data_IF_412116251675
#
_entry.id   IF_412116251675
#
_cell.length_a   1.000
_cell.length_b   1.000
_cell.length_c   1.000
_cell.angle_alpha   90.00
_cell.angle_beta   90.00
_cell.angle_gamma   90.00
#
_symmetry.space_group_name_H-M   'P 1'
#
loop_
_entity.id
_entity.type
_entity.pdbx_description
1 polymer ?
#
# COMPACT_ATOMS: atom_id res chain seq x y z
N UNK A 1 -1.61 -1.79 -3.92
CA UNK A 1 -2.49 -0.66 -4.39
C UNK A 1 -1.31 0.22 -6.00
N UNK A 2 -0.93 0.59 -5.45
CA UNK A 2 -0.30 2.01 -7.03
C UNK A 2 -0.23 1.66 -7.93
N UNK A 3 0.25 -0.02 -7.92
CA UNK A 3 0.54 -0.37 -9.09
C UNK A 3 -0.82 -1.30 -10.00
N UNK A 4 -1.76 -1.65 -8.64
CA UNK A 4 -3.11 -1.95 -9.03
C UNK A 4 -4.20 -0.36 -9.75
N UNK A 5 -3.88 0.26 -8.94
CA UNK A 5 -4.54 1.71 -9.30
C UNK A 5 -3.90 2.60 -8.87
N UNK A 6 -3.04 3.39 -10.20
CA UNK A 6 -2.48 4.53 -10.54
C UNK A 6 -2.91 5.76 -9.94
N UNK A 7 -3.77 5.81 -10.47
CA UNK A 7 -5.01 6.61 -10.37
C UNK A 7 -5.23 6.91 -8.92
N UNK A 8 -4.89 6.21 -7.80
CA UNK A 8 -5.61 6.77 -6.27
C UNK A 8 -5.23 7.99 -6.04
N UNK A 9 -5.95 8.82 -5.83
CA UNK A 9 -5.73 9.74 -4.61
C UNK A 9 -4.65 10.14 -3.61
N UNK A 10 -4.11 10.89 -2.49
CA UNK A 10 -3.80 10.88 -1.59
C UNK A 10 -4.56 9.82 -0.40
N UNK A 11 -5.46 10.77 -0.16
CA UNK A 11 -6.61 10.27 0.78
C UNK A 11 -7.43 9.12 0.54
N UNK A 12 -7.32 8.12 -0.52
CA UNK A 12 -7.77 7.09 -1.28
C UNK A 12 -6.91 5.60 -0.73
N UNK A 13 -5.43 6.22 -1.21
CA UNK A 13 -4.23 5.65 -0.75
C UNK A 13 -3.94 4.94 0.47
N UNK A 14 -4.49 6.12 1.34
CA UNK A 14 -4.44 5.99 2.62
C UNK A 14 -5.81 4.96 3.33
N UNK A 15 -6.92 5.58 2.77
CA UNK A 15 -7.86 5.07 3.80
C UNK A 15 -7.98 3.15 2.86
N UNK A 16 -7.63 3.11 1.59
CA UNK A 16 -7.73 1.25 1.24
C UNK A 16 -6.62 0.74 1.69
N UNK A 17 -5.58 1.48 1.90
CA UNK A 17 -4.27 1.02 3.19
C UNK A 17 -4.63 0.73 3.71
N UNK A 18 -5.39 1.77 5.00
CA UNK A 18 -5.72 1.21 6.43
C UNK A 18 -6.76 -0.44 6.01
N UNK A 19 -7.63 -0.44 4.97
CA UNK A 19 -8.85 -1.37 5.20
C UNK A 19 -7.81 -2.83 5.26
N UNK A 20 -6.71 -2.59 3.97
CA UNK A 20 -5.31 -3.99 4.07
C UNK A 20 -5.14 -4.11 5.29
N UNK A 21 -4.66 -3.19 5.76
CA UNK A 21 -3.46 -2.93 7.15
C UNK A 21 -4.64 -3.70 8.34
N UNK A 22 -5.85 -3.53 8.22
CA UNK A 22 -6.62 -3.70 9.33
C UNK A 22 -7.36 -5.48 9.04
N UNK A 23 -7.02 -5.55 7.64
CA UNK A 23 -7.19 -6.89 7.36
C UNK A 23 -6.42 -7.66 7.88
N UNK A 24 -4.93 -7.51 7.66
CA UNK A 24 -4.04 -8.21 7.70
C UNK A 24 -4.04 -8.39 9.63
N UNK A 25 -4.12 -7.39 10.16
CA UNK A 25 -4.16 -7.16 12.08
C UNK A 25 -4.71 -7.99 12.27
N UNK A 26 -6.60 -8.41 11.70
CA UNK A 26 -7.35 -9.55 12.22
C UNK A 26 -6.91 -10.83 11.63
N UNK A 27 -6.40 -10.99 10.55
CA UNK A 27 -6.24 -12.22 10.08
C UNK A 27 -4.86 -13.03 10.61
N UNK A 28 -4.01 -12.26 10.87
CA UNK A 28 -2.68 -12.58 11.20
C UNK A 28 -2.08 -12.42 12.92
N UNK A 29 -3.22 -11.92 13.55
CA UNK A 29 -2.90 -10.97 15.21
C UNK A 29 -2.22 -10.39 15.06
N UNK A 30 -1.92 -9.78 14.10
CA UNK A 30 -0.75 -8.43 14.25
C UNK A 30 -1.34 -7.22 15.05
N UNK A 31 -1.22 -7.06 16.35
CA UNK A 31 -1.13 -5.33 16.64
C UNK A 31 -0.29 -4.74 16.60
N UNK A 32 -0.58 -3.58 15.74
CA UNK A 32 0.74 -2.61 14.66
C UNK A 32 -0.80 -1.15 14.77
N UNK A 33 -0.42 -0.59 16.21
CA UNK A 33 -0.89 0.75 16.43
C UNK A 33 -0.89 1.79 14.64
N UNK A 34 0.46 1.11 14.02
CA UNK A 34 0.96 1.87 12.97
C UNK A 34 0.24 1.89 11.89
N UNK A 35 -0.76 1.03 11.75
CA UNK A 35 -1.73 0.68 10.57
C UNK A 35 -2.60 1.86 10.67
N UNK A 36 -3.24 2.40 11.66
CA UNK A 36 -3.76 3.53 11.85
C UNK A 36 -3.30 4.72 11.90
N UNK A 37 -2.27 5.08 11.97
CA UNK A 37 -1.62 6.67 12.26
C UNK A 37 -1.50 7.39 10.96
N UNK A 38 -2.03 8.95 11.10
CA UNK A 38 -2.08 9.48 10.19
C UNK A 38 -0.59 10.01 9.74
N UNK A 39 0.39 10.30 10.83
CA UNK A 39 1.79 10.76 10.37
C UNK A 39 2.51 9.29 9.69
N UNK A 40 2.44 8.70 10.10
CA UNK A 40 3.26 7.58 8.90
C UNK A 40 2.63 7.04 8.29
N UNK A 41 1.40 7.27 7.78
CA UNK A 41 0.93 7.38 6.12
C UNK A 41 1.25 8.65 5.57
N UNK A 42 1.47 9.79 6.10
CA UNK A 42 1.71 11.45 5.43
C UNK A 42 3.19 11.10 4.90
N UNK A 43 3.66 10.46 6.16
CA UNK A 43 5.47 10.43 6.30
C UNK A 43 5.74 9.25 4.67
N UNK A 44 5.26 8.11 4.88
CA UNK A 44 5.52 6.95 3.82
C UNK A 44 4.81 7.86 2.12
N UNK A 45 3.74 8.51 2.55
CA UNK A 45 3.41 9.37 0.58
C UNK A 45 4.66 10.05 0.45
N UNK A 46 4.61 10.72 1.27
CA UNK A 46 5.66 12.01 1.02
C UNK A 46 7.04 11.04 0.60
N UNK A 47 7.71 10.32 1.53
CA UNK A 47 9.02 9.67 0.87
C UNK A 47 8.09 8.89 -0.36
N UNK A 48 7.32 8.34 -0.97
CA UNK A 48 6.83 8.45 -2.66
C UNK A 48 7.21 9.27 -3.48
N UNK A 49 6.85 10.60 -2.84
CA UNK A 49 7.07 11.06 -3.87
C UNK A 49 8.80 11.87 -4.03
N UNK A 50 9.10 12.19 -2.64
CA UNK A 50 10.36 11.98 -3.12
C UNK A 50 11.42 10.92 -3.96
N UNK A 51 11.20 10.01 -3.42
CA UNK A 51 11.79 8.97 -4.06
C UNK A 51 10.95 8.72 -5.76
N UNK A 52 10.40 9.81 -5.78
CA UNK A 52 9.86 9.55 -7.61
C UNK A 52 9.20 8.45 -8.01
N UNK A 53 8.19 7.73 -6.88
CA UNK A 53 7.24 6.76 -7.56
C UNK A 53 6.19 7.46 -7.81
N UNK A 54 6.22 8.57 -7.07
CA UNK A 54 4.62 9.89 -7.15
C UNK A 54 5.20 10.89 -7.87
N UNK A 55 4.65 11.09 -8.91
CA UNK A 55 4.97 12.61 -8.93
C UNK A 55 4.36 14.29 -8.21
N UNK A 56 4.53 15.25 -8.34
CA UNK A 56 3.77 16.22 -7.64
C UNK A 56 2.17 16.26 -7.62
N UNK A 57 1.46 15.89 -8.85
CA UNK A 57 0.46 16.02 -9.03
C UNK A 57 -0.23 14.27 -8.42
N UNK A 58 0.65 13.62 -7.91
CA UNK A 58 0.61 12.39 -7.30
C UNK A 58 0.47 11.38 -8.22
N UNK A 59 0.79 11.52 -9.43
CA UNK A 59 0.78 10.08 -10.32
C UNK A 59 1.94 9.20 -10.65
N UNK A 60 1.33 7.89 -10.45
CA UNK A 60 2.29 6.61 -10.11
C UNK A 60 3.54 6.60 -11.29
N UNK A 61 4.50 6.60 -11.46
CA UNK A 61 5.24 5.54 -12.11
C UNK A 61 5.17 4.06 -11.54
N UNK A 62 4.25 3.78 -12.85
CA UNK A 62 4.16 2.42 -12.61
C UNK A 62 5.24 1.37 -12.73
N UNK A 63 5.89 1.62 -13.84
CA UNK A 63 7.26 0.92 -13.58
C UNK A 63 8.19 0.75 -12.64
N UNK A 64 8.39 1.89 -12.08
CA UNK A 64 9.50 2.08 -11.26
C UNK A 64 8.62 0.99 -10.35
N UNK A 65 7.53 1.56 -9.50
CA UNK A 65 6.37 0.99 -8.51
C UNK A 65 6.24 0.05 -8.60
N UNK A 66 6.19 -0.94 -9.83
CA UNK A 66 5.99 -2.17 -9.82
C UNK A 66 7.27 -3.10 -9.95
N UNK A 67 8.45 -2.64 -9.78
CA UNK A 67 10.04 -3.23 -9.83
C UNK A 67 10.02 -3.23 -8.44
N UNK A 68 9.64 -2.14 -7.08
CA UNK A 68 9.72 -2.54 -6.07
C UNK A 68 8.35 -2.64 -5.14
N UNK A 69 7.61 -2.90 -5.63
CA UNK A 69 6.52 -3.93 -5.06
C UNK A 69 7.10 -5.54 -5.26
N UNK A 70 7.45 -5.82 -6.61
CA UNK A 70 7.83 -7.52 -6.77
C UNK A 70 9.18 -7.73 -5.54
N UNK A 71 10.23 -6.61 -5.03
CA UNK A 71 11.11 -7.09 -4.47
C UNK A 71 10.49 -6.93 -3.30
N UNK A 72 9.49 -5.87 -2.45
CA UNK A 72 8.85 -6.03 -1.21
C UNK A 72 8.07 -7.67 -0.85
N UNK A 73 7.03 -7.75 -2.15
CA UNK A 73 7.15 -9.03 -2.25
C UNK A 73 7.74 -10.36 -1.85
N UNK A 74 8.82 -10.18 -2.42
CA UNK A 74 9.67 -11.33 -2.08
C UNK A 74 9.97 -11.67 -0.76
N UNK A 75 10.15 -10.51 0.27
CA UNK A 75 9.88 -10.29 1.89
C UNK A 75 9.21 -10.95 1.94
N UNK A 76 7.92 -10.85 2.13
CA UNK A 76 6.50 -11.53 2.80
C UNK A 76 6.89 -13.20 2.77
N UNK A 77 5.94 -13.61 4.21
CA UNK A 77 5.64 -15.04 3.99
C UNK A 77 4.42 -15.24 3.13
N UNK A 78 4.35 -16.28 2.73
CA UNK A 78 3.15 -16.16 1.48
C UNK A 78 1.91 -15.94 1.74
N UNK A 79 1.22 -16.48 3.02
CA UNK A 79 -0.17 -16.44 3.63
C UNK A 79 0.02 -14.94 3.98
N UNK A 80 0.96 -13.85 4.36
CA UNK A 80 0.71 -12.53 4.69
C UNK A 80 0.40 -11.96 2.35
N UNK A 81 1.04 -11.94 1.58
CA UNK A 81 1.17 -11.73 0.34
C UNK A 81 -0.31 -12.54 -0.40
N UNK A 82 -1.05 -13.49 -0.02
CA UNK A 82 -1.95 -13.92 -0.22
C UNK A 82 -3.32 -12.97 0.09
N UNK A 83 -3.05 -12.36 1.63
CA UNK A 83 -3.86 -11.70 2.46
C UNK A 83 -4.26 -10.37 1.64
N UNK A 84 -2.93 -9.88 1.56
CA UNK A 84 -2.45 -8.32 0.67
C UNK A 84 -3.29 -8.88 -0.81
N UNK A 85 -2.56 -9.31 -1.20
CA UNK A 85 -3.68 -9.50 -2.58
C UNK A 85 -4.86 -9.90 -3.23
N UNK A 86 -5.61 -10.66 -2.41
CA UNK A 86 -7.18 -10.65 -2.03
C UNK A 86 -7.78 -9.57 -1.58
N UNK A 87 -7.11 -8.76 -1.23
CA UNK A 87 -7.51 -7.78 0.02
C UNK A 87 -7.34 -6.29 -1.24
N UNK A 88 -6.49 -6.30 -2.14
CA UNK A 88 -6.60 -5.80 -3.71
C UNK A 88 -7.48 -5.86 -4.45
N UNK A 89 -8.19 -7.15 -4.81
CA UNK A 89 -9.29 -7.95 -5.23
C UNK A 89 -10.37 -7.38 -4.89
N UNK A 90 -10.53 -7.49 -3.52
CA UNK A 90 -11.62 -7.28 -2.87
C UNK A 90 -11.88 -5.53 -3.04
N UNK A 91 -10.95 -4.75 -3.11
CA UNK A 91 -11.54 -3.54 -3.71
C UNK A 91 -11.90 -3.09 -5.00
N UNK A 92 -12.03 -4.07 -6.12
CA UNK A 92 -12.36 -3.86 -6.91
C UNK A 92 -13.79 -3.70 -7.41
N UNK A 93 -14.39 -4.87 -6.02
CA UNK A 93 -15.64 -5.13 -6.78
C UNK A 93 -16.58 -3.95 -5.96
#
# INVERSE_FOLDING_TARGET
LLVAYPELGKSDLEQKSQDIAQRLGRLHGINAPEFFDKGVFTAMFNTLKQQEYLDSDGNCDKKKTQKFAKLLFTLLYPEVKLTIEESIHQLQA
#
